data_IF_402181977590
#
_entry.id   IF_402181977590
#
_cell.length_a   1.000
_cell.length_b   1.000
_cell.length_c   1.000
_cell.angle_alpha   90.00
_cell.angle_beta   90.00
_cell.angle_gamma   90.00
#
_symmetry.space_group_name_H-M   'P 1'
#
loop_
_entity.id
_entity.type
_entity.pdbx_description
1 polymer ?
#
# COMPACT_ATOMS: atom_id res chain seq x y z
N UNK A 1 1.41 0.24 0.58
CA UNK A 1 1.67 -1.47 0.15
C UNK A 1 2.78 -1.54 0.31
N UNK A 2 3.02 -2.53 1.78
CA UNK A 2 4.32 -2.99 1.97
C UNK A 2 4.34 -4.60 1.60
N UNK A 3 5.33 -5.18 1.13
CA UNK A 3 5.84 -6.15 0.38
C UNK A 3 7.12 -7.09 0.95
N UNK A 4 6.73 -8.13 0.90
CA UNK A 4 7.64 -9.50 1.58
C UNK A 4 7.82 -10.17 -0.23
N UNK A 5 8.94 -10.17 -0.60
CA UNK A 5 9.53 -10.64 -1.61
C UNK A 5 9.96 -12.04 -1.25
N UNK A 6 9.97 -13.03 -2.33
CA UNK A 6 10.00 -14.68 -2.36
C UNK A 6 11.39 -14.53 -2.27
N UNK A 7 12.48 -15.69 -1.91
CA UNK A 7 13.40 -15.55 -1.85
C UNK A 7 13.98 -15.69 -3.11
N UNK A 8 13.73 -16.52 -4.01
CA UNK A 8 13.57 -16.56 -5.73
C UNK A 8 13.70 -14.96 -5.92
N UNK A 9 12.69 -14.42 -5.70
CA UNK A 9 12.74 -12.94 -6.42
C UNK A 9 13.96 -12.03 -5.74
N UNK A 10 14.16 -12.11 -4.80
CA UNK A 10 15.52 -11.56 -3.95
C UNK A 10 16.89 -11.91 -4.72
N UNK A 11 16.79 -13.04 -4.73
CA UNK A 11 17.73 -13.51 -5.23
C UNK A 11 18.03 -13.59 -6.75
N UNK A 12 16.93 -13.29 -7.45
CA UNK A 12 16.63 -12.42 -9.27
C UNK A 12 17.19 -11.16 -9.10
N UNK A 13 17.19 -10.17 -8.04
CA UNK A 13 17.17 -9.01 -8.07
C UNK A 13 18.51 -9.01 -7.97
N UNK A 14 19.01 -9.37 -6.66
CA UNK A 14 20.47 -9.33 -6.50
C UNK A 14 21.61 -9.61 -7.93
N UNK A 15 21.20 -10.42 -8.62
CA UNK A 15 21.82 -11.35 -9.62
C UNK A 15 21.83 -10.32 -10.60
N UNK A 16 20.72 -9.63 -11.17
CA UNK A 16 20.49 -8.64 -12.45
C UNK A 16 20.45 -7.25 -12.28
N UNK A 17 20.52 -7.32 -10.92
CA UNK A 17 20.69 -5.76 -10.32
C UNK A 17 19.64 -4.64 -10.61
N UNK A 18 18.03 -5.45 -10.82
CA UNK A 18 17.43 -4.73 -11.21
C UNK A 18 16.74 -3.52 -10.43
N UNK A 19 16.41 -2.79 -11.12
CA UNK A 19 15.46 -1.70 -10.62
C UNK A 19 14.03 -1.91 -10.40
N UNK A 20 13.91 -2.46 -9.23
CA UNK A 20 12.28 -2.94 -8.77
C UNK A 20 11.10 -1.12 -9.15
N UNK A 21 11.76 -0.27 -8.62
CA UNK A 21 10.89 0.91 -9.15
C UNK A 21 10.11 1.14 -10.58
N UNK A 22 11.08 1.04 -11.35
CA UNK A 22 11.36 1.16 -13.01
C UNK A 22 10.73 -0.15 -13.31
N UNK A 23 10.65 -0.88 -12.53
CA UNK A 23 9.75 -2.58 -13.39
C UNK A 23 8.37 -2.17 -12.56
N UNK A 24 7.98 -1.91 -11.48
CA UNK A 24 6.45 -1.72 -11.06
C UNK A 24 5.64 -0.60 -11.69
N UNK A 25 6.38 0.53 -12.02
CA UNK A 25 5.90 1.88 -12.42
C UNK A 25 4.71 1.41 -13.37
N UNK A 26 5.50 1.08 -14.86
CA UNK A 26 4.23 0.51 -15.77
C UNK A 26 2.67 -0.32 -14.98
N UNK A 27 2.91 -1.18 -14.43
CA UNK A 27 2.03 -2.54 -14.33
C UNK A 27 0.89 -1.29 -12.82
N UNK A 28 1.33 -0.12 -12.42
CA UNK A 28 0.95 0.26 -11.27
C UNK A 28 -0.23 1.46 -12.39
N UNK A 29 0.76 2.18 -13.15
CA UNK A 29 -0.21 2.73 -13.84
C UNK A 29 -0.89 2.35 -14.99
N UNK A 30 -0.58 0.98 -15.66
CA UNK A 30 -1.73 0.21 -16.59
C UNK A 30 -2.95 -0.17 -15.34
N UNK A 31 -2.79 -0.19 -14.48
CA UNK A 31 -3.78 -0.28 -13.58
C UNK A 31 -4.70 1.33 -12.99
N UNK A 32 -4.21 1.84 -13.63
CA UNK A 32 -5.08 3.49 -13.50
C UNK A 32 -4.58 4.04 -12.22
N UNK A 33 -3.39 4.11 -11.30
CA UNK A 33 -2.71 4.01 -10.32
C UNK A 33 -1.56 4.71 -10.08
N UNK A 34 -0.75 5.68 -9.85
CA UNK A 34 0.07 6.58 -9.48
C UNK A 34 1.39 5.82 -8.57
N UNK A 35 2.54 5.67 -8.66
CA UNK A 35 3.49 5.51 -7.88
C UNK A 35 4.17 6.84 -7.18
N UNK A 36 3.67 7.26 -5.99
CA UNK A 36 4.45 8.00 -5.78
C UNK A 36 5.49 8.11 -4.89
N UNK A 37 6.11 7.00 -4.08
CA UNK A 37 7.09 6.82 -3.20
C UNK A 37 7.25 4.98 -3.29
N UNK A 38 8.92 4.99 -3.72
CA UNK A 38 9.08 3.41 -3.79
C UNK A 38 10.73 3.64 -2.34
N UNK A 39 10.46 2.86 -1.83
CA UNK A 39 11.43 2.59 -0.23
C UNK A 39 11.31 1.32 -0.01
N UNK A 40 12.97 0.69 0.20
CA UNK A 40 13.37 -0.26 0.63
C UNK A 40 13.34 -0.14 2.27
N UNK A 41 12.86 -1.65 2.99
CA UNK A 41 13.06 -1.40 4.67
C UNK A 41 13.82 -2.32 5.25
N UNK A 42 14.81 -1.51 5.79
CA UNK A 42 15.90 -2.57 5.96
C UNK A 42 15.68 -2.96 7.67
N UNK A 43 15.82 -4.77 7.53
CA UNK A 43 15.77 -5.37 8.92
C UNK A 43 14.20 -5.38 9.29
N UNK A 44 13.50 -5.69 8.46
CA UNK A 44 11.89 -5.63 8.56
C UNK A 44 11.57 -7.22 7.74
N UNK A 45 10.15 -7.34 8.56
CA UNK A 45 9.63 -8.32 7.41
C UNK A 45 9.33 -8.65 6.30
N UNK A 46 8.92 -7.03 6.29
CA UNK A 46 8.41 -6.38 4.49
C UNK A 46 9.35 -5.86 4.33
N UNK A 47 9.93 -6.30 2.72
CA UNK A 47 11.38 -6.04 2.36
C UNK A 47 10.93 -4.09 1.50
N UNK A 48 9.73 -3.90 0.81
CA UNK A 48 9.83 -2.87 0.13
C UNK A 48 7.92 -2.38 1.08
N UNK A 49 8.53 -0.95 0.79
CA UNK A 49 7.19 -0.07 1.10
C UNK A 49 6.93 0.91 -0.44
N UNK A 50 5.54 0.48 -1.23
CA UNK A 50 5.17 1.42 -2.05
C UNK A 50 4.26 2.56 -1.33
N UNK A 51 4.12 4.10 -2.18
CA UNK A 51 3.03 4.63 -1.82
C UNK A 51 2.41 4.85 -3.09
N UNK A 52 1.18 4.22 -3.19
CA UNK A 52 0.58 4.23 -4.52
C UNK A 52 -0.69 5.14 -4.16
N UNK A 53 -1.46 5.49 -5.48
CA UNK A 53 -2.39 6.35 -5.61
C UNK A 53 -3.60 5.75 -6.27
N UNK A 54 -4.88 4.99 -6.18
CA UNK A 54 -6.12 4.85 -7.29
C UNK A 54 -7.14 5.38 -6.69
N UNK A 55 -7.80 5.86 -7.77
CA UNK A 55 -9.32 5.69 -7.38
C UNK A 55 -9.80 5.13 -6.94
N UNK A 56 -9.81 3.94 -6.87
CA UNK A 56 -11.14 2.91 -6.44
C UNK A 56 -9.93 1.85 -5.88
N UNK A 57 -10.70 0.81 -5.27
CA UNK A 57 -10.03 -0.55 -4.54
C UNK A 57 -9.80 -1.82 -5.82
N UNK A 58 -10.83 -1.39 -6.40
CA UNK A 58 -10.67 -3.28 -7.71
C UNK A 58 -9.64 -2.62 -7.90
N UNK A 59 -9.33 -1.60 -8.74
CA UNK A 59 -7.93 -1.06 -9.55
C UNK A 59 -5.99 -1.40 -8.51
N UNK A 60 -6.82 -0.96 -7.42
CA UNK A 60 -5.39 -1.24 -6.21
C UNK A 60 -5.40 -2.70 -6.60
N UNK A 61 -6.73 -3.71 -6.11
CA UNK A 61 -6.56 -5.28 -5.69
C UNK A 61 -6.19 -5.81 -6.73
N UNK A 62 -6.47 -5.29 -8.07
CA UNK A 62 -5.96 -5.85 -9.77
C UNK A 62 -4.59 -6.05 -9.40
N UNK A 63 -3.68 -4.60 -9.38
CA UNK A 63 -2.75 -4.52 -9.65
C UNK A 63 -2.07 -5.64 -8.58
N UNK A 64 -2.51 -5.90 -7.37
CA UNK A 64 -2.02 -6.14 -6.15
C UNK A 64 -1.84 -7.79 -6.49
N UNK A 65 -2.89 -8.29 -6.99
CA UNK A 65 -3.66 -9.61 -7.86
C UNK A 65 -2.15 -10.00 -8.87
N UNK A 66 -1.73 -9.29 -9.73
CA UNK A 66 -0.58 -9.62 -10.93
C UNK A 66 0.61 -9.68 -10.15
N UNK A 67 0.81 -8.88 -9.07
CA UNK A 67 2.22 -8.90 -8.38
C UNK A 67 2.28 -10.44 -7.76
N UNK A 68 1.44 -10.70 -7.32
CA UNK A 68 1.24 -11.75 -6.03
C UNK A 68 1.17 -12.79 -6.76
N UNK A 69 0.16 -13.08 -7.85
CA UNK A 69 0.39 -14.17 -8.91
C UNK A 69 1.85 -14.16 -9.88
N UNK A 70 1.95 -13.67 -9.83
CA UNK A 70 3.82 -13.23 -10.59
C UNK A 70 4.75 -13.92 -9.78
N UNK A 71 4.68 -14.65 -8.95
CA UNK A 71 5.18 -15.13 -7.99
C UNK A 71 6.39 -14.66 -6.96
N UNK A 72 6.69 -13.16 -7.64
CA UNK A 72 7.69 -12.44 -6.84
C UNK A 72 7.26 -12.45 -5.81
N UNK A 73 5.80 -11.77 -5.11
CA UNK A 73 5.66 -11.77 -3.55
C UNK A 73 5.11 -12.57 -2.65
N UNK A 74 6.01 -12.56 -1.94
CA UNK A 74 5.72 -13.90 -0.31
C UNK A 74 4.71 -13.82 0.19
N UNK A 75 4.33 -12.50 0.89
CA UNK A 75 3.51 -11.71 1.41
C UNK A 75 3.38 -10.23 1.47
N UNK A 76 1.65 -9.62 1.38
CA UNK A 76 1.95 -7.78 1.68
C UNK A 76 0.93 -7.71 2.31
N UNK A 77 0.97 -6.29 2.98
CA UNK A 77 0.31 -5.66 3.48
C UNK A 77 -0.21 -4.47 3.32
N UNK A 78 -1.66 -3.95 2.64
CA UNK A 78 -2.13 -2.81 2.72
C UNK A 78 -2.71 -1.77 3.84
N UNK A 79 -2.05 -0.72 3.61
CA UNK A 79 -2.17 0.77 4.86
C UNK A 79 -2.80 1.18 3.63
N UNK A 80 -3.55 1.80 4.51
CA UNK A 80 -4.68 3.17 4.33
C UNK A 80 -4.16 4.39 4.72
N UNK A 81 -3.60 5.37 3.74
CA UNK A 81 -2.92 6.11 4.17
C UNK A 81 -4.20 7.64 4.06
N UNK A 82 -3.77 8.54 4.62
CA UNK A 82 -5.03 9.61 5.14
C UNK A 82 -4.35 11.04 4.93
N UNK A 83 -4.49 11.89 4.63
CA UNK A 83 -4.10 13.34 4.20
C UNK A 83 -4.30 14.37 5.56
N UNK A 84 -3.65 15.46 5.98
CA UNK A 84 -3.65 16.04 6.92
C UNK A 84 -5.38 16.62 6.87
N UNK A 85 -5.28 17.59 5.40
CA UNK A 85 -7.11 17.83 4.70
C UNK A 85 -7.86 16.86 5.21
N UNK A 86 -7.83 15.62 5.06
CA UNK A 86 -8.69 14.54 5.27
C UNK A 86 -9.02 14.71 6.72
N UNK A 87 -7.70 14.38 7.60
CA UNK A 87 -8.48 14.51 8.99
C UNK A 87 -9.02 15.84 9.45
N UNK A 88 -8.67 17.17 8.98
CA UNK A 88 -9.65 18.03 9.21
C UNK A 88 -10.76 17.65 9.09
N UNK A 89 -11.17 17.23 7.74
CA UNK A 89 -12.58 17.29 6.99
C UNK A 89 -13.71 16.02 8.31
N UNK A 90 -12.34 14.64 8.52
CA UNK A 90 -12.76 14.27 9.54
C UNK A 90 -13.36 14.78 10.87
N UNK A 91 -12.70 15.62 11.66
CA UNK A 91 -13.40 16.24 12.42
C UNK A 91 -14.19 17.13 12.49
N UNK A 92 -14.16 17.63 11.49
CA UNK A 92 -15.98 18.09 10.82
C UNK A 92 -17.07 17.50 11.23
N UNK A 93 -16.87 16.22 10.40
CA UNK A 93 -17.52 14.52 11.24
C UNK A 93 -17.79 14.88 12.15
N UNK A 94 -16.66 14.44 12.86
CA UNK A 94 -16.80 14.43 14.46
C UNK A 94 -17.66 15.18 15.41
N UNK A 95 -17.25 16.72 15.18
CA UNK A 95 -18.19 17.79 15.70
C UNK A 95 -19.45 17.79 15.66
N UNK A 96 -20.20 17.18 14.14
CA UNK A 96 -21.58 17.24 13.97
C UNK A 96 -22.17 15.93 14.58
N UNK A 97 -20.95 14.99 14.40
CA UNK A 97 -22.14 13.93 15.10
C UNK A 97 -22.14 13.15 16.58
N UNK A 98 -20.69 14.18 17.44
CA UNK A 98 -20.52 13.93 18.51
C UNK A 98 -21.48 13.53 19.87
N UNK A 99 -22.92 14.51 19.80
CA UNK A 99 -23.77 14.23 20.44
C UNK A 99 -24.30 13.01 20.36
N UNK A 100 -24.34 12.52 19.04
CA UNK A 100 -25.56 11.68 18.86
C UNK A 100 -25.03 10.29 19.26
N UNK A 101 -24.08 10.07 19.18
CA UNK A 101 -23.39 8.70 20.03
C UNK A 101 -23.42 8.76 21.83
N UNK A 102 -23.37 7.44 21.90
CA UNK A 102 -23.89 7.16 23.30
C UNK A 102 -23.20 6.15 23.70
N UNK A 103 -22.01 6.09 24.57
CA UNK A 103 -21.23 4.91 24.85
C UNK A 103 -21.50 4.36 26.21
N UNK A 104 -21.58 2.55 25.99
CA UNK A 104 -21.77 2.07 26.41
C UNK A 104 -21.47 2.17 28.19
N UNK A 105 -22.07 2.17 29.24
CA UNK A 105 -21.99 2.54 30.55
C UNK A 105 -20.80 1.69 31.19
N UNK A 106 -19.59 2.80 31.68
CA UNK A 106 -19.03 2.12 32.19
C UNK A 106 -19.22 1.68 33.21
N UNK A 107 -18.35 0.46 34.00
CA UNK A 107 -18.77 -0.02 35.31
C UNK A 107 -17.48 -0.57 35.78
#
# INVERSE_FOLDING_TARGET
MQIKYTREAIKDIAESGSNREDAVRPLIEKCGGKLINFYGLVGQEYNIVLIVEFNDLPNYLGMALSGILGGAIADWKTVQLFTAEEMVAATETYRATKEVYSPPPSK
#
